data_IF_174075728812
#
_entry.id   IF_174075728812
#
_cell.length_a   1.000
_cell.length_b   1.000
_cell.length_c   1.000
_cell.angle_alpha   90.00
_cell.angle_beta   90.00
_cell.angle_gamma   90.00
#
_symmetry.space_group_name_H-M   'P 1'
#
loop_
_entity.id
_entity.type
_entity.pdbx_description
1 polymer ?
#
# COMPACT_ATOMS: atom_id res chain seq x y z
N UNK A 1 67.49 7.37 39.45
CA UNK A 1 66.83 8.10 38.71
C UNK A 1 66.64 8.55 37.10
N UNK A 2 66.22 6.89 36.01
CA UNK A 2 65.70 6.90 35.01
C UNK A 2 64.07 6.01 35.13
N UNK A 3 64.36 5.45 35.97
CA UNK A 3 62.76 4.68 35.75
C UNK A 3 61.63 5.39 35.59
N UNK A 4 61.51 6.02 36.97
CA UNK A 4 60.66 7.02 37.51
C UNK A 4 59.64 7.68 36.43
N UNK A 5 60.85 8.35 35.88
CA UNK A 5 60.73 9.07 34.70
C UNK A 5 59.55 8.25 33.81
N UNK A 6 59.99 6.90 33.38
CA UNK A 6 59.33 6.58 32.43
C UNK A 6 57.75 6.19 32.49
N UNK A 7 57.43 5.80 34.12
CA UNK A 7 56.33 5.28 34.54
C UNK A 7 55.62 6.84 34.88
N UNK A 8 55.98 7.72 34.65
CA UNK A 8 55.36 9.02 34.58
C UNK A 8 54.62 9.57 33.24
N UNK A 9 55.12 9.53 32.06
CA UNK A 9 54.94 9.71 30.85
C UNK A 9 53.95 8.53 30.31
N UNK A 10 54.32 7.17 30.61
CA UNK A 10 53.17 6.39 30.49
C UNK A 10 51.88 6.62 31.07
N UNK A 11 51.71 7.30 32.62
CA UNK A 11 50.76 7.46 32.92
C UNK A 11 50.02 8.65 32.67
N UNK A 12 50.45 9.55 31.98
CA UNK A 12 49.80 10.91 31.31
C UNK A 12 49.07 10.41 29.88
N UNK A 13 49.72 9.24 29.41
CA UNK A 13 49.18 8.68 28.15
C UNK A 13 47.95 7.91 28.00
N UNK A 14 47.49 7.11 29.24
CA UNK A 14 46.42 6.55 29.11
C UNK A 14 45.41 7.51 29.42
N UNK A 15 45.09 8.35 29.91
CA UNK A 15 43.80 8.98 30.58
C UNK A 15 43.16 10.02 29.08
N UNK A 16 45.18 10.61 28.51
CA UNK A 16 44.86 11.21 26.93
C UNK A 16 44.31 9.81 26.20
N UNK A 17 44.81 9.29 25.85
CA UNK A 17 43.84 7.96 24.55
C UNK A 17 42.55 7.79 24.99
N UNK A 18 42.48 7.75 26.05
CA UNK A 18 40.90 7.21 26.56
C UNK A 18 39.93 8.69 26.55
N UNK A 19 40.69 9.74 27.03
CA UNK A 19 39.74 11.16 26.34
C UNK A 19 39.37 11.10 24.79
N UNK A 20 40.46 11.00 24.50
CA UNK A 20 40.10 10.72 22.70
C UNK A 20 39.43 9.59 22.50
N UNK A 21 39.26 8.63 22.83
CA UNK A 21 38.34 7.31 22.43
C UNK A 21 36.78 8.04 22.34
N UNK A 22 36.47 8.31 23.97
CA UNK A 22 35.31 8.86 24.20
C UNK A 22 34.53 9.78 22.97
N UNK A 23 36.23 11.03 23.00
CA UNK A 23 34.89 12.46 22.09
C UNK A 23 35.31 11.65 20.53
N UNK A 24 35.85 10.55 20.02
CA UNK A 24 35.43 9.99 18.91
C UNK A 24 34.32 8.97 18.67
N UNK A 25 34.26 8.59 20.16
CA UNK A 25 32.83 7.41 20.26
C UNK A 25 31.93 8.20 19.97
N UNK A 26 31.30 9.54 20.87
CA UNK A 26 30.62 10.66 21.05
C UNK A 26 30.43 11.20 19.56
N UNK A 27 31.29 11.47 19.11
CA UNK A 27 31.33 12.09 17.30
C UNK A 27 30.89 11.25 16.59
N UNK A 28 31.07 10.26 16.73
CA UNK A 28 30.57 8.96 15.53
C UNK A 28 28.87 8.46 15.84
N UNK A 29 28.57 8.69 17.23
CA UNK A 29 27.17 8.40 17.50
C UNK A 29 26.22 9.67 17.16
N UNK A 30 27.00 10.43 17.36
CA UNK A 30 26.23 12.40 17.68
C UNK A 30 26.01 12.10 16.29
N UNK A 31 26.94 11.82 14.88
CA UNK A 31 26.94 11.89 13.53
C UNK A 31 25.40 11.33 13.13
N UNK A 32 25.36 9.98 13.64
CA UNK A 32 24.71 8.90 13.20
C UNK A 32 23.59 8.92 13.63
N UNK A 33 23.12 9.73 14.95
CA UNK A 33 22.07 10.53 15.14
C UNK A 33 21.50 11.49 14.73
N UNK A 34 22.46 12.39 14.52
CA UNK A 34 22.09 13.39 13.54
C UNK A 34 21.25 13.04 11.64
N UNK A 35 22.22 12.45 11.80
CA UNK A 35 21.89 11.70 10.30
C UNK A 35 20.45 11.36 10.48
N UNK A 36 20.65 10.04 11.19
CA UNK A 36 19.29 9.60 11.36
C UNK A 36 17.39 10.68 11.35
N UNK A 37 17.63 11.39 12.14
CA UNK A 37 17.24 12.61 12.41
C UNK A 37 16.85 13.41 11.45
N UNK A 38 17.99 13.63 10.40
CA UNK A 38 17.70 14.09 9.11
C UNK A 38 16.96 13.68 8.55
N UNK A 39 16.83 12.09 8.08
CA UNK A 39 16.51 11.56 7.24
C UNK A 39 14.67 11.09 7.80
N UNK A 40 14.36 11.38 9.10
CA UNK A 40 13.30 11.33 9.27
C UNK A 40 12.81 12.69 9.41
N UNK A 41 12.90 14.28 9.17
CA UNK A 41 12.56 15.34 8.85
C UNK A 41 12.25 15.11 7.92
N UNK A 42 13.11 14.76 6.38
CA UNK A 42 12.89 14.86 5.13
C UNK A 42 11.72 14.50 4.86
N UNK A 43 12.12 12.84 5.31
CA UNK A 43 10.60 12.25 5.04
C UNK A 43 9.24 13.00 5.47
N UNK A 44 9.34 13.43 6.66
CA UNK A 44 7.78 14.13 7.30
C UNK A 44 7.63 15.50 5.88
N UNK A 45 7.99 16.18 5.66
CA UNK A 45 8.45 17.23 4.81
C UNK A 45 8.19 16.52 3.47
N UNK A 46 8.86 15.84 2.64
CA UNK A 46 8.09 15.22 2.05
C UNK A 46 6.74 14.19 1.75
N UNK A 47 6.51 13.77 2.63
CA UNK A 47 4.82 13.10 2.89
C UNK A 47 4.21 14.38 3.05
N UNK A 48 4.28 15.37 3.41
CA UNK A 48 3.59 16.46 3.39
C UNK A 48 2.84 17.10 1.70
N UNK A 49 4.48 17.51 1.48
CA UNK A 49 4.04 18.06 -0.07
C UNK A 49 3.31 17.18 -1.25
N UNK A 50 3.56 15.76 -0.51
CA UNK A 50 3.09 14.88 -1.68
C UNK A 50 1.97 14.96 -1.91
N UNK A 51 1.22 15.26 -0.06
CA UNK A 51 -0.36 14.91 -0.04
C UNK A 51 -1.19 16.22 -0.48
N UNK A 52 -0.34 17.75 -0.31
CA UNK A 52 -0.62 18.76 -0.52
C UNK A 52 -0.89 18.67 -2.00
N UNK A 53 0.14 18.21 -2.93
CA UNK A 53 -0.20 18.02 -4.58
C UNK A 53 -1.43 17.33 -4.92
N UNK A 54 -1.79 16.26 -4.31
CA UNK A 54 -2.97 15.12 -4.48
C UNK A 54 -4.06 16.04 -4.15
N UNK A 55 -3.95 16.05 -3.04
CA UNK A 55 -5.14 17.20 -2.60
C UNK A 55 -5.33 18.63 -3.85
N UNK A 56 -4.69 19.04 -4.43
CA UNK A 56 -4.94 20.07 -5.46
C UNK A 56 -4.74 19.02 -6.75
N UNK A 57 -4.52 18.55 -7.42
CA UNK A 57 -4.94 17.66 -8.65
C UNK A 57 -6.10 17.28 -8.38
N UNK A 58 -6.85 16.90 -7.27
CA UNK A 58 -7.78 16.32 -7.10
C UNK A 58 -9.02 17.20 -7.41
N UNK A 59 -8.89 18.72 -6.50
CA UNK A 59 -9.72 19.65 -7.15
C UNK A 59 -9.70 20.04 -8.67
N UNK A 60 -8.42 19.82 -8.90
CA UNK A 60 -8.42 20.45 -10.50
C UNK A 60 -9.24 19.50 -11.45
N UNK A 61 -8.95 18.18 -10.96
CA UNK A 61 -9.98 17.21 -11.92
C UNK A 61 -10.62 17.35 -11.71
N UNK A 62 -11.71 17.61 -10.45
CA UNK A 62 -13.33 17.76 -10.37
C UNK A 62 -13.71 19.10 -10.74
N UNK A 63 -13.11 20.19 -11.27
CA UNK A 63 -13.44 21.22 -11.79
C UNK A 63 -13.30 20.57 -13.33
N UNK A 64 -12.62 20.22 -14.00
CA UNK A 64 -12.07 20.07 -15.14
C UNK A 64 -13.49 19.37 -15.48
N UNK A 65 -13.86 18.14 -14.83
CA UNK A 65 -15.34 17.31 -15.17
C UNK A 65 -16.31 17.74 -14.65
N UNK A 66 -16.86 18.57 -13.60
CA UNK A 66 -17.56 19.30 -13.88
C UNK A 66 -18.10 20.60 -15.11
N UNK A 67 -16.85 21.02 -15.77
CA UNK A 67 -16.88 22.01 -16.65
C UNK A 67 -16.81 20.95 -17.74
N UNK A 68 -16.98 19.98 -17.80
CA UNK A 68 -17.24 18.93 -19.21
C UNK A 68 -18.24 18.53 -19.24
N UNK A 69 -19.15 18.29 -18.39
CA UNK A 69 -20.16 17.59 -18.25
C UNK A 69 -21.52 18.25 -19.05
N UNK A 70 -21.82 18.42 -20.11
CA UNK A 70 -22.78 19.19 -21.08
C UNK A 70 -23.89 19.20 -20.47
N UNK A 71 -25.29 20.27 -20.08
CA UNK A 71 -26.32 20.47 -18.96
C UNK A 71 -26.75 19.62 -19.72
N UNK A 72 -26.86 18.18 -19.31
CA UNK A 72 -28.07 17.08 -19.03
C UNK A 72 -29.35 18.13 -18.08
N UNK A 73 -29.81 18.12 -18.67
CA UNK A 73 -31.31 18.45 -18.22
C UNK A 73 -32.23 16.96 -17.66
N UNK A 74 -32.48 17.32 -16.52
CA UNK A 74 -33.05 16.08 -15.83
C UNK A 74 -33.92 15.03 -16.82
N UNK A 75 -33.54 13.97 -17.04
CA UNK A 75 -34.06 13.19 -17.62
C UNK A 75 -35.29 12.58 -17.17
N UNK A 76 -36.18 13.93 -17.01
CA UNK A 76 -38.21 13.25 -17.30
C UNK A 76 -38.00 13.16 -18.77
N UNK A 77 -38.58 11.55 -18.37
CA UNK A 77 -38.87 11.29 -19.85
C UNK A 77 -37.81 10.66 -20.97
N UNK A 78 -37.52 9.48 -20.45
CA UNK A 78 -36.65 8.47 -21.70
C UNK A 78 -37.51 7.33 -20.98
N UNK A 79 -38.93 6.94 -21.81
CA UNK A 79 -39.99 5.87 -21.76
C UNK A 79 -39.63 4.74 -23.10
N UNK A 80 -38.62 3.86 -22.93
CA UNK A 80 -38.14 3.20 -24.12
C UNK A 80 -37.13 2.02 -24.17
N UNK A 81 -36.15 2.23 -22.89
CA UNK A 81 -35.58 1.18 -22.57
C UNK A 81 -35.72 0.57 -21.43
N UNK A 82 -36.37 -0.87 -21.16
CA UNK A 82 -36.33 -1.20 -19.68
C UNK A 82 -34.98 -1.96 -19.30
N UNK A 83 -34.64 -1.30 -18.36
CA UNK A 83 -32.86 -1.69 -17.26
C UNK A 83 -33.81 -3.30 -16.92
N UNK A 84 -33.75 -4.36 -17.29
CA UNK A 84 -33.98 -5.61 -17.06
C UNK A 84 -33.25 -6.60 -18.06
N UNK A 85 -32.28 -6.16 -18.38
CA UNK A 85 -31.61 -7.41 -18.91
C UNK A 85 -30.65 -7.90 -16.82
N UNK A 86 -30.84 -8.85 -16.40
CA UNK A 86 -30.24 -9.55 -15.63
C UNK A 86 -29.01 -10.12 -17.26
N UNK A 87 -27.53 -9.67 -16.53
CA UNK A 87 -26.73 -10.19 -17.45
C UNK A 87 -26.90 -11.69 -16.98
N UNK A 88 -26.96 -12.98 -17.72
CA UNK A 88 -27.51 -14.21 -17.38
C UNK A 88 -25.78 -14.79 -17.44
N UNK A 89 -25.65 -15.56 -16.21
CA UNK A 89 -25.28 -16.70 -16.31
C UNK A 89 -24.53 -17.57 -17.04
N UNK A 90 -23.92 -17.45 -17.81
CA UNK A 90 -23.44 -18.51 -18.89
C UNK A 90 -22.39 -19.62 -18.58
N UNK A 91 -22.62 -20.69 -19.28
CA UNK A 91 -21.67 -21.85 -18.86
C UNK A 91 -20.14 -21.66 -19.45
N UNK A 92 -19.94 -20.45 -20.40
CA UNK A 92 -18.74 -20.35 -20.34
C UNK A 92 -17.79 -19.72 -18.89
N UNK A 93 -18.78 -18.98 -18.43
CA UNK A 93 -18.47 -18.24 -17.07
C UNK A 93 -18.33 -19.12 -15.98
N UNK A 94 -19.58 -19.80 -15.92
CA UNK A 94 -19.24 -21.06 -15.10
C UNK A 94 -18.04 -21.55 -14.77
N UNK A 95 -17.10 -22.28 -16.34
CA UNK A 95 -16.23 -23.00 -16.66
C UNK A 95 -14.82 -22.31 -16.30
N UNK A 96 -14.75 -21.06 -16.41
CA UNK A 96 -13.63 -20.50 -16.42
C UNK A 96 -13.69 -19.77 -14.58
N UNK A 97 -14.76 -20.25 -13.92
CA UNK A 97 -14.53 -19.86 -12.54
C UNK A 97 -14.77 -20.87 -11.86
N UNK A 98 -15.19 -22.30 -11.94
CA UNK A 98 -14.48 -23.56 -11.74
C UNK A 98 -13.18 -24.04 -11.81
N UNK A 99 -12.57 -23.28 -13.06
CA UNK A 99 -11.32 -23.87 -13.55
C UNK A 99 -9.97 -22.49 -12.87
N UNK A 100 -10.67 -21.59 -11.81
CA UNK A 100 -9.77 -21.04 -11.29
C UNK A 100 -9.52 -21.34 -9.99
N UNK A 101 -10.37 -22.21 -9.04
CA UNK A 101 -11.31 -22.57 -7.74
C UNK A 101 -10.41 -23.68 -7.76
N UNK A 102 -9.88 -24.81 -8.95
CA UNK A 102 -9.65 -25.82 -9.16
C UNK A 102 -8.05 -25.86 -8.89
N UNK A 103 -7.44 -24.57 -8.84
CA UNK A 103 -5.79 -24.33 -8.46
C UNK A 103 -5.40 -24.53 -6.95
N UNK A 104 -4.28 -25.22 -6.59
CA UNK A 104 -3.99 -25.64 -5.33
C UNK A 104 -3.48 -25.06 -4.19
N UNK A 105 -4.21 -23.41 -4.64
CA UNK A 105 -4.10 -22.26 -3.28
C UNK A 105 -4.82 -21.61 -3.01
N UNK A 106 -5.17 -21.07 -1.81
CA UNK A 106 -6.04 -20.18 -0.99
C UNK A 106 -6.58 -19.41 -1.94
N UNK A 107 -7.83 -19.47 -2.44
CA UNK A 107 -8.46 -18.50 -4.08
C UNK A 107 -9.24 -17.47 -3.08
N UNK A 108 -9.27 -16.47 -3.25
CA UNK A 108 -10.11 -15.41 -2.62
C UNK A 108 -11.24 -15.04 -4.16
N UNK A 109 -12.69 -14.97 -3.68
CA UNK A 109 -13.82 -14.29 -4.07
C UNK A 109 -13.08 -12.59 -4.87
N UNK A 110 -12.34 -12.11 -4.53
CA UNK A 110 -11.65 -10.59 -5.11
C UNK A 110 -10.16 -11.15 -5.89
N UNK A 111 -9.81 -12.40 -6.03
CA UNK A 111 -8.73 -12.59 -6.74
C UNK A 111 -9.22 -12.98 -8.22
N UNK A 112 -10.44 -13.87 -8.06
CA UNK A 112 -11.54 -14.37 -9.29
C UNK A 112 -11.34 -13.62 -9.73
N UNK A 113 -12.36 -12.85 -9.14
CA UNK A 113 -12.88 -11.14 -9.72
C UNK A 113 -11.93 -10.51 -10.92
N UNK A 114 -10.67 -10.48 -10.19
CA UNK A 114 -9.76 -9.49 -10.60
C UNK A 114 -9.13 -10.33 -12.45
N UNK A 115 -8.98 -11.49 -11.96
CA UNK A 115 -8.68 -12.21 -13.40
C UNK A 115 -9.77 -12.54 -14.04
N UNK A 116 -11.27 -12.54 -13.44
CA UNK A 116 -12.38 -12.87 -14.77
C UNK A 116 -12.75 -11.70 -15.42
N UNK A 117 -12.45 -10.18 -14.48
CA UNK A 117 -13.36 -9.01 -14.78
C UNK A 117 -14.86 -8.98 -14.44
N UNK A 118 -15.19 -10.10 -14.15
CA UNK A 118 -16.38 -10.14 -13.23
C UNK A 118 -16.81 -9.62 -12.54
N UNK A 119 -17.70 -9.12 -12.56
CA UNK A 119 -18.65 -8.38 -10.76
C UNK A 119 -18.81 -9.39 -10.07
N UNK A 120 -18.38 -8.99 -8.44
CA UNK A 120 -18.53 -9.70 -7.46
C UNK A 120 -19.53 -10.52 -7.49
N UNK A 121 -21.11 -9.90 -7.62
CA UNK A 121 -22.12 -10.73 -7.29
C UNK A 121 -22.60 -11.84 -8.05
N UNK A 122 -21.47 -11.71 -9.51
CA UNK A 122 -21.98 -12.94 -10.54
C UNK A 122 -21.02 -13.86 -10.04
N UNK A 123 -19.85 -13.27 -9.44
CA UNK A 123 -18.52 -14.76 -9.41
C UNK A 123 -19.53 -15.24 -8.10
N UNK A 124 -19.99 -14.50 -6.90
CA UNK A 124 -20.47 -15.00 -5.93
C UNK A 124 -21.50 -15.67 -5.80
N UNK A 125 -22.55 -15.25 -7.26
CA UNK A 125 -23.41 -16.35 -7.21
C UNK A 125 -23.32 -17.16 -8.06
N UNK A 126 -21.91 -17.46 -8.93
CA UNK A 126 -21.33 -18.84 -9.54
C UNK A 126 -20.72 -19.51 -8.62
N UNK A 127 -20.25 -19.05 -7.60
CA UNK A 127 -19.69 -19.89 -6.34
C UNK A 127 -20.61 -20.43 -5.93
N UNK A 128 -21.57 -19.67 -5.35
CA UNK A 128 -22.29 -20.27 -4.39
C UNK A 128 -23.95 -21.19 -4.77
N UNK A 129 -24.43 -20.65 -5.92
CA UNK A 129 -25.54 -21.00 -6.32
C UNK A 129 -25.38 -21.86 -7.94
N UNK A 130 -24.20 -22.11 -8.61
CA UNK A 130 -23.71 -22.81 -9.62
C UNK A 130 -22.98 -24.31 -9.09
N UNK A 131 -22.18 -23.74 -8.34
CA UNK A 131 -20.59 -24.26 -8.06
C UNK A 131 -21.03 -24.94 -6.48
N UNK A 132 -21.89 -24.54 -5.76
CA UNK A 132 -22.03 -24.77 -4.34
C UNK A 132 -21.24 -24.81 -3.22
N UNK A 133 -19.92 -24.05 -3.26
CA UNK A 133 -19.00 -23.40 -2.57
C UNK A 133 -19.78 -23.40 -1.64
N UNK A 134 -18.98 -22.43 -0.60
CA UNK A 134 -19.02 -22.03 0.67
C UNK A 134 -18.56 -20.79 0.67
N UNK A 135 -18.87 -19.54 1.15
CA UNK A 135 -17.72 -18.05 0.89
C UNK A 135 -17.87 -17.65 2.27
N UNK A 136 -16.63 -18.03 2.91
CA UNK A 136 -16.84 -17.55 4.35
C UNK A 136 -15.31 -16.26 4.69
N UNK A 137 -15.63 -15.11 4.90
CA UNK A 137 -14.56 -13.91 5.03
C UNK A 137 -13.67 -13.84 3.73
N UNK A 138 -14.28 -13.95 2.60
CA UNK A 138 -14.01 -13.91 1.31
C UNK A 138 -13.34 -14.69 0.93
N UNK A 139 -12.65 -16.07 0.86
CA UNK A 139 -12.52 -17.22 0.94
C UNK A 139 -13.24 -18.02 0.82
N UNK A 140 -13.05 -19.37 -0.29
CA UNK A 140 -13.64 -20.35 -1.34
C UNK A 140 -13.32 -21.46 -0.59
N UNK A 141 -14.57 -21.64 0.52
CA UNK A 141 -14.50 -23.61 1.08
C UNK A 141 -15.18 -24.45 0.14
N UNK A 142 -14.44 -25.17 0.05
CA UNK A 142 -14.82 -26.28 -0.97
C UNK A 142 -16.04 -27.21 -0.09
#
# INVERSE_FOLDING_TARGET
MKALDYFTEISISYPVFGMLIWVTLGLNIGALIGLLASFGLTNIIFGGIIAGVVEEQRIQLREQYEASIPDEKPIDEFSGYSFTEQESITDDMIAKVEALIDVPRSVTVEWICSVTLYPIYIVEQIITEKLGYAIEDGEIIK
#
